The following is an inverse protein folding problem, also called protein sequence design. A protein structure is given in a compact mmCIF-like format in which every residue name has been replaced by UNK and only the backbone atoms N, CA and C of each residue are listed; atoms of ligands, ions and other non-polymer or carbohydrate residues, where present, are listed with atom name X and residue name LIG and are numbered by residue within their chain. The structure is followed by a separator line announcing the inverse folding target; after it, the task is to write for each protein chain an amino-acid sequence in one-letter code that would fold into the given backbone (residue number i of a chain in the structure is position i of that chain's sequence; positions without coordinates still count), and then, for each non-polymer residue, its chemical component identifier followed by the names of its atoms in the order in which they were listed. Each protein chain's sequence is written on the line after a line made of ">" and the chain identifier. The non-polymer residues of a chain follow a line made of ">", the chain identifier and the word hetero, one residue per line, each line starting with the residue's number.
data_IF_541234556990
#
_entry.id   IF_541234556990
#
_cell.length_a   1.000
_cell.length_b   1.000
_cell.length_c   1.000
_cell.angle_alpha   90.00
_cell.angle_beta   90.00
_cell.angle_gamma   90.00
#
_symmetry.space_group_name_H-M   'P 1'
#
loop_
_entity.id
_entity.type
_entity.pdbx_description
1 polymer ?
#
# COMPACT_ATOMS: atom_id res chain seq x y z
N UNK A 1 1.02 -10.00 18.01
CA UNK A 1 0.72 -9.48 16.79
C UNK A 1 1.62 -10.40 15.90
N UNK A 2 0.80 -11.23 14.71
CA UNK A 2 1.64 -11.67 13.85
C UNK A 2 1.71 -10.89 12.12
N UNK A 3 3.15 -10.73 12.22
CA UNK A 3 3.58 -9.87 10.92
C UNK A 3 4.56 -10.68 10.27
N UNK A 4 3.88 -10.92 8.55
CA UNK A 4 4.47 -11.05 7.99
C UNK A 4 5.74 -10.14 6.78
N UNK A 5 6.95 -10.51 6.55
CA UNK A 5 7.77 -9.58 5.99
C UNK A 5 8.44 -10.11 4.77
N UNK A 6 8.62 -9.35 3.66
CA UNK A 6 9.21 -9.90 2.49
C UNK A 6 10.26 -8.89 2.31
N UNK A 7 11.48 -8.47 2.32
CA UNK A 7 12.53 -7.82 1.87
C UNK A 7 12.72 -7.99 0.10
N UNK A 8 13.01 -6.60 -0.07
CA UNK A 8 13.36 -6.55 -1.60
C UNK A 8 14.51 -7.08 -1.98
N UNK A 9 14.34 -7.83 -3.00
CA UNK A 9 15.95 -8.71 -3.86
C UNK A 9 16.82 -7.54 -4.33
N UNK A 10 17.69 -7.25 -2.77
CA UNK A 10 18.44 -5.87 -3.24
C UNK A 10 19.74 -6.66 -4.18
N UNK A 11 20.21 -5.82 -5.24
CA UNK A 11 21.72 -6.30 -6.04
C UNK A 11 22.56 -5.87 -4.74
N UNK A 12 22.94 -6.87 -3.99
CA UNK A 12 24.04 -6.10 -3.32
C UNK A 12 23.62 -6.14 -1.64
N UNK A 13 23.80 -7.51 -0.93
CA UNK A 13 23.65 -7.77 0.50
C UNK A 13 22.93 -7.37 1.33
N UNK A 14 21.87 -8.42 1.69
CA UNK A 14 21.22 -8.24 2.69
C UNK A 14 21.29 -7.80 4.26
N UNK A 15 21.90 -6.64 4.39
CA UNK A 15 22.30 -6.29 5.80
C UNK A 15 20.38 -6.27 6.87
N UNK A 16 19.68 -7.38 7.12
CA UNK A 16 19.41 -7.26 8.86
C UNK A 16 18.63 -8.61 8.51
N UNK A 17 18.41 -9.51 9.87
CA UNK A 17 17.97 -10.53 10.61
C UNK A 17 16.61 -10.76 10.05
N UNK A 18 16.07 -11.93 9.73
CA UNK A 18 14.07 -12.65 9.85
C UNK A 18 13.50 -12.52 11.88
N UNK A 19 14.93 -11.89 12.55
CA UNK A 19 14.25 -11.77 14.22
C UNK A 19 14.15 -10.35 14.40
N UNK A 20 14.23 -8.99 13.64
CA UNK A 20 14.27 -7.74 14.24
C UNK A 20 12.85 -7.46 14.31
N UNK A 21 12.29 -6.78 15.10
CA UNK A 21 10.88 -6.63 15.43
C UNK A 21 10.33 -5.46 14.55
N UNK A 22 9.74 -5.53 14.24
CA UNK A 22 9.33 -3.98 13.36
C UNK A 22 8.01 -3.55 13.73
N UNK A 23 8.11 -2.65 14.14
CA UNK A 23 6.72 -1.48 14.21
C UNK A 23 5.80 -1.30 13.54
N UNK A 24 4.57 -0.88 13.82
CA UNK A 24 3.45 -0.62 12.75
C UNK A 24 3.92 1.17 12.73
N UNK A 25 4.00 1.54 12.14
CA UNK A 25 3.70 3.17 11.68
C UNK A 25 2.36 3.72 12.19
N UNK A 26 2.84 4.45 13.11
CA UNK A 26 1.69 5.54 13.94
C UNK A 26 1.03 6.28 13.26
N UNK A 27 1.00 6.53 11.78
CA UNK A 27 0.15 8.27 11.34
C UNK A 27 -0.03 7.32 10.22
N UNK A 28 -1.30 7.42 10.77
CA UNK A 28 -2.41 7.22 9.36
C UNK A 28 -3.08 8.60 9.20
N UNK A 29 -3.27 9.61 7.73
CA UNK A 29 -4.48 10.12 8.06
C UNK A 29 -5.71 9.62 8.20
N UNK A 30 -6.61 10.55 8.73
CA UNK A 30 -7.57 10.75 9.42
C UNK A 30 -8.79 10.00 8.14
N UNK A 31 -8.65 10.33 7.37
CA UNK A 31 -9.40 10.02 5.97
C UNK A 31 -9.53 8.20 5.87
N UNK A 32 -8.27 8.01 6.51
CA UNK A 32 -7.55 6.38 5.87
C UNK A 32 -8.10 5.37 7.15
N UNK A 33 -8.22 6.07 8.46
CA UNK A 33 -8.72 4.97 9.24
C UNK A 33 -10.49 5.33 9.73
N UNK A 34 -10.85 6.90 8.79
CA UNK A 34 -12.25 6.23 9.22
C UNK A 34 -12.47 5.38 7.54
N UNK A 35 -12.34 5.34 6.65
CA UNK A 35 -12.42 4.96 5.63
C UNK A 35 -12.32 3.15 5.80
N UNK A 36 -11.28 2.88 6.80
CA UNK A 36 -10.99 1.54 7.40
C UNK A 36 -12.12 1.26 8.44
N UNK A 37 -12.48 1.42 8.98
CA UNK A 37 -13.24 1.58 9.95
C UNK A 37 -14.74 0.92 9.63
N UNK A 38 -15.38 2.07 8.63
CA UNK A 38 -16.19 1.91 7.76
C UNK A 38 -16.30 0.49 6.87
N UNK A 39 -15.26 0.18 6.65
CA UNK A 39 -15.44 -1.22 5.99
C UNK A 39 -15.04 -2.02 6.58
N UNK A 40 -14.27 -2.56 8.05
CA UNK A 40 -14.28 -3.28 8.26
C UNK A 40 -15.49 -4.02 9.59
N UNK A 41 -15.06 -5.30 8.65
CA UNK A 41 -16.18 -6.36 9.20
C UNK A 41 -17.38 -6.18 7.85
N UNK A 42 -17.40 -5.27 6.90
CA UNK A 42 -18.18 -5.62 5.55
C UNK A 42 -17.68 -6.22 4.79
N UNK A 43 -16.37 -5.18 4.70
CA UNK A 43 -16.08 -5.53 3.09
C UNK A 43 -14.05 -5.97 3.23
N UNK A 44 -13.82 -5.65 4.81
CA UNK A 44 -12.26 -6.53 4.92
C UNK A 44 -12.56 -6.76 6.03
N UNK A 45 -12.65 -8.01 5.83
CA UNK A 45 -13.14 -9.26 7.73
C UNK A 45 -11.71 -9.28 8.31
N UNK A 46 -12.20 -9.39 9.43
CA UNK A 46 -11.04 -9.76 10.81
C UNK A 46 -10.38 -10.57 10.64
N UNK A 47 -10.20 -12.16 9.34
CA UNK A 47 -9.63 -13.04 9.04
C UNK A 47 -8.81 -12.47 7.79
N UNK A 48 -8.94 -11.13 7.06
CA UNK A 48 -8.27 -10.53 5.91
C UNK A 48 -7.13 -10.10 6.62
N UNK A 49 -5.78 -10.05 5.28
CA UNK A 49 -4.37 -9.37 5.66
C UNK A 49 -4.57 -7.92 4.72
N UNK A 50 -3.59 -7.33 5.60
CA UNK A 50 -3.58 -6.34 4.98
C UNK A 50 -2.20 -5.63 4.03
N UNK A 51 -1.80 -5.65 3.39
CA UNK A 51 -0.06 -5.33 2.48
C UNK A 51 -0.04 -3.71 2.85
N UNK A 52 1.31 -2.93 3.54
CA UNK A 52 2.00 -2.14 3.05
C UNK A 52 3.21 -1.80 2.88
N UNK A 53 4.62 -1.01 2.91
CA UNK A 53 5.61 -1.00 2.64
C UNK A 53 6.38 -0.99 4.28
N UNK A 54 7.03 -1.40 4.47
CA UNK A 54 8.30 -1.80 5.25
C UNK A 54 9.95 -0.58 5.30
N UNK A 55 9.75 -0.12 6.00
CA UNK A 55 10.87 1.22 6.04
C UNK A 55 12.16 0.68 6.41
N UNK A 56 13.35 1.18 6.23
CA UNK A 56 14.57 0.99 6.81
C UNK A 56 14.88 1.28 8.63
N UNK A 57 14.15 2.12 8.88
CA UNK A 57 13.40 1.98 9.86
C UNK A 57 12.90 1.22 11.38
N UNK A 58 12.40 0.16 10.86
CA UNK A 58 11.71 -0.91 10.98
C UNK A 58 10.02 -0.66 11.28
N UNK A 59 9.75 0.47 10.49
CA UNK A 59 8.51 0.80 10.49
C UNK A 59 7.43 -0.04 9.28
N UNK A 60 6.13 -0.31 9.52
CA UNK A 60 5.59 -0.85 9.06
C UNK A 60 4.58 0.08 8.67
N UNK A 61 3.68 0.50 7.50
CA UNK A 61 2.97 1.71 7.29
C UNK A 61 1.38 0.60 6.91
N UNK A 62 0.28 0.68 7.33
CA UNK A 62 -1.19 0.45 7.13
C UNK A 62 -1.39 0.32 5.42
N UNK A 63 -1.45 0.18 4.87
CA UNK A 63 -1.68 0.09 3.41
C UNK A 63 -0.68 1.48 2.49
N UNK A 64 -0.91 1.53 1.70
CA UNK A 64 -0.01 2.70 0.48
C UNK A 64 -0.96 3.84 0.57
N UNK A 65 -0.18 5.05 0.42
CA UNK A 65 -0.34 6.56 0.06
C UNK A 65 0.63 6.52 -0.69
N UNK A 66 0.00 7.97 -1.82
CA UNK A 66 0.89 9.03 -2.44
C UNK A 66 0.39 10.24 -2.61
N UNK A 67 1.38 11.04 -3.26
CA UNK A 67 1.01 12.49 -3.56
C UNK A 67 0.90 12.32 -4.76
N UNK A 68 -0.36 12.89 -5.49
CA UNK A 68 -0.59 13.01 -7.18
C UNK A 68 0.36 14.03 -7.57
N UNK A 69 0.82 13.32 -8.84
CA UNK A 69 1.66 14.56 -9.90
C UNK A 69 0.75 15.51 -10.36
N UNK A 70 0.92 16.70 -11.26
CA UNK A 70 -0.10 17.23 -11.26
C UNK A 70 -0.88 17.01 -12.52
N UNK A 71 -0.97 16.10 -13.20
CA UNK A 71 -1.85 15.68 -14.18
C UNK A 71 -2.46 14.79 -14.03
N UNK A 72 -1.85 13.97 -12.90
CA UNK A 72 -2.62 12.70 -12.50
C UNK A 72 -4.22 12.18 -11.82
N UNK A 73 -4.49 11.28 -12.05
CA UNK A 73 -6.01 11.63 -11.63
C UNK A 73 -5.38 10.35 -10.28
N UNK A 74 -6.86 10.42 -9.20
CA UNK A 74 -6.56 9.87 -7.82
C UNK A 74 -6.05 7.87 -8.15
N UNK A 75 -6.64 7.27 -9.21
CA UNK A 75 -6.26 6.21 -9.51
C UNK A 75 -5.12 5.49 -10.55
N UNK A 76 -4.59 6.12 -11.36
CA UNK A 76 -3.77 6.12 -11.97
C UNK A 76 -2.46 6.79 -10.80
N UNK A 77 -2.39 7.48 -9.74
CA UNK A 77 -1.66 7.51 -8.69
C UNK A 77 -1.62 6.19 -7.87
N UNK A 78 -2.58 5.89 -7.69
CA UNK A 78 -2.93 4.74 -6.64
C UNK A 78 -1.89 3.58 -7.37
N UNK A 79 -2.56 3.46 -8.70
CA UNK A 79 -1.30 2.33 -9.76
C UNK A 79 0.11 2.69 -9.19
N UNK A 80 0.43 3.81 -9.84
CA UNK A 80 1.78 4.05 -9.65
C UNK A 80 2.54 4.08 -8.31
N UNK A 81 2.23 4.03 -7.01
CA UNK A 81 2.34 3.96 -5.73
C UNK A 81 2.11 2.70 -5.36
N UNK A 82 1.31 1.67 -5.85
CA UNK A 82 1.36 0.49 -5.37
C UNK A 82 2.53 -0.20 -6.02
N UNK A 83 3.05 0.23 -7.04
CA UNK A 83 3.99 -0.43 -7.89
C UNK A 83 5.41 -0.22 -7.35
N UNK A 84 5.57 1.01 -6.98
CA UNK A 84 6.96 1.79 -6.44
C UNK A 84 7.10 1.27 -5.25
N UNK A 85 6.20 1.18 -4.42
CA UNK A 85 6.35 1.32 -3.00
C UNK A 85 5.76 -0.45 -2.63
N UNK A 86 4.92 -1.35 -2.96
CA UNK A 86 4.73 -2.90 -2.34
C UNK A 86 5.00 -3.32 -4.41
N UNK A 87 5.44 -2.69 -4.82
CA UNK A 87 5.88 -4.26 -5.83
C UNK A 87 4.39 -4.67 -6.91
N UNK A 88 3.11 -4.17 -6.61
CA UNK A 88 2.11 -4.79 -7.54
C UNK A 88 1.42 -3.98 -7.85
N UNK A 89 0.47 -4.09 -9.18
CA UNK A 89 -0.31 -3.12 -9.97
C UNK A 89 -1.89 -4.03 -10.13
N UNK A 90 -3.10 -3.56 -10.35
CA UNK A 90 -4.31 -3.86 -11.03
C UNK A 90 -4.20 -5.14 -11.89
N UNK A 91 -4.55 -5.71 -12.25
CA UNK A 91 -4.73 -7.15 -12.80
C UNK A 91 -5.36 -6.57 -14.06
N UNK A 92 -4.80 -7.02 -14.82
CA UNK A 92 -5.28 -6.22 -16.62
C UNK A 92 -6.73 -7.04 -16.90
N UNK A 93 -7.64 -6.22 -17.07
CA UNK A 93 -9.03 -7.09 -17.62
C UNK A 93 -9.04 -6.59 -18.77
N UNK A 94 -7.88 -6.54 -19.96
CA UNK A 94 -8.39 -6.40 -21.34
C UNK A 94 -7.96 -5.13 -21.86
N UNK A 95 -8.68 -4.33 -21.18
CA UNK A 95 -8.03 -2.65 -21.88
C UNK A 95 -7.72 -1.68 -20.53
N UNK A 96 -6.85 -0.67 -20.90
CA UNK A 96 -6.02 -0.09 -19.99
C UNK A 96 -6.87 0.61 -18.69
N UNK A 97 -8.08 1.19 -19.67
CA UNK A 97 -9.15 2.28 -18.58
C UNK A 97 -9.94 1.10 -18.01
N UNK A 98 -10.19 -0.13 -18.14
CA UNK A 98 -11.29 -1.03 -17.06
C UNK A 98 -9.96 -1.86 -15.57
N UNK A 99 -8.87 -1.68 -16.12
CA UNK A 99 -7.84 -1.82 -14.73
C UNK A 99 -8.02 -1.02 -13.79
N UNK A 100 -8.13 -0.13 -13.90
CA UNK A 100 -8.18 1.03 -12.79
C UNK A 100 -9.46 0.85 -12.29
N UNK A 101 -10.10 0.41 -12.54
CA UNK A 101 -11.69 0.19 -11.71
C UNK A 101 -11.66 -0.93 -11.02
N UNK A 102 -10.84 -2.17 -10.86
CA UNK A 102 -10.26 -2.29 -9.56
C UNK A 102 -9.97 -1.58 -8.16
N UNK A 103 -9.72 -0.61 -8.44
CA UNK A 103 -9.75 0.25 -7.51
C UNK A 103 -11.35 1.07 -6.70
N UNK A 104 -11.91 0.24 -5.75
CA UNK A 104 -12.92 0.56 -5.05
C UNK A 104 -12.87 1.62 -4.25
N UNK A 105 -13.41 3.18 -4.74
CA UNK A 105 -12.88 4.19 -3.39
C UNK A 105 -14.48 3.72 -2.44
N UNK A 106 -13.75 4.04 -0.95
CA UNK A 106 -14.33 3.39 0.09
C UNK A 106 -13.85 4.49 1.30
N UNK A 107 -13.68 6.14 0.51
CA UNK A 107 -13.74 7.36 1.43
C UNK A 107 -13.19 8.28 0.75
N UNK A 108 -12.79 9.40 1.66
CA UNK A 108 -12.59 10.52 0.88
C UNK A 108 -12.18 11.94 2.05
N UNK A 109 -11.38 12.70 2.14
CA UNK A 109 -11.65 13.74 3.11
C UNK A 109 -9.86 14.83 2.99
N UNK A 110 -10.02 15.11 3.99
CA UNK A 110 -8.69 16.35 3.62
C UNK A 110 -7.83 15.75 5.17
N UNK A 111 -6.20 15.79 4.58
CA UNK A 111 -5.01 15.36 5.92
C UNK A 111 -5.48 16.64 6.91
N UNK A 112 -4.46 16.75 7.76
CA UNK A 112 -4.23 17.59 8.67
C UNK A 112 -3.60 19.11 7.58
N UNK A 113 -2.77 18.61 6.94
CA UNK A 113 -2.01 19.73 6.30
C UNK A 113 -3.18 20.07 5.11
N UNK A 114 -4.16 19.96 4.93
CA UNK A 114 -5.25 20.66 3.45
C UNK A 114 -5.23 19.69 2.72
N UNK A 115 -4.64 18.93 2.47
CA UNK A 115 -4.17 18.14 0.95
C UNK A 115 -5.70 17.51 1.05
N UNK A 116 -6.63 17.09 -0.18
CA UNK A 116 -7.69 16.20 -0.46
C UNK A 116 -7.18 14.52 -0.56
N UNK A 117 -7.60 13.95 0.31
CA UNK A 117 -7.57 12.41 -0.27
C UNK A 117 -8.57 11.53 -0.77
N UNK A 118 -8.47 10.91 -0.98
CA UNK A 118 -9.21 10.02 -1.69
C UNK A 118 -8.21 8.05 -1.41
N UNK A 119 -9.47 7.46 -1.07
CA UNK A 119 -9.42 6.30 0.02
C UNK A 119 -9.85 5.24 -0.94
N UNK A 120 -9.17 4.29 -1.21
CA UNK A 120 -9.75 3.26 -2.00
C UNK A 120 -9.19 1.69 -1.62
N UNK A 121 -10.15 0.67 -1.98
CA UNK A 121 -9.21 -0.57 -1.39
C UNK A 121 -9.09 -1.76 -2.76
N UNK A 122 -8.10 -2.74 -2.89
CA UNK A 122 -8.19 -3.57 -3.88
C UNK A 122 -7.79 -4.85 -2.93
N UNK A 123 -8.63 -5.89 -3.73
CA UNK A 123 -8.54 -7.43 -3.35
C UNK A 123 -7.60 -7.70 -4.11
N UNK A 124 -6.10 -8.72 -3.11
CA UNK A 124 -5.52 -8.94 -3.81
C UNK A 124 -5.33 -10.04 -4.86
N UNK A 125 -6.70 -10.51 -4.94
CA UNK A 125 -7.28 -11.67 -6.36
C UNK A 125 -7.40 -10.25 -7.52
N UNK A 126 -7.10 -9.12 -7.33
CA UNK A 126 -7.74 -8.31 -8.33
C UNK A 126 -5.99 -7.91 -8.82
N UNK A 127 -5.03 -7.85 -8.24
CA UNK A 127 -3.77 -7.53 -7.85
C UNK A 127 -2.66 -8.68 -8.76
N UNK A 128 -1.56 -7.93 -9.46
CA UNK A 128 -0.64 -8.43 -10.00
C UNK A 128 0.61 -8.27 -9.85
N UNK A 129 1.74 -9.02 -9.95
CA UNK A 129 3.41 -8.22 -9.33
C UNK A 129 3.57 -7.80 -10.73
N UNK A 130 4.52 -6.77 -10.19
CA UNK A 130 5.31 -5.51 -11.85
C UNK A 130 5.79 -6.81 -12.71
N UNK A 131 5.94 -6.56 -13.61
CA UNK A 131 6.54 -7.70 -14.08
C UNK A 131 8.00 -7.20 -14.30
N UNK A 132 9.04 -8.12 -14.03
CA UNK A 132 10.65 -7.88 -14.10
C UNK A 132 11.22 -6.96 -15.19
N UNK A 133 10.60 -6.89 -16.19
CA UNK A 133 11.19 -5.97 -17.01
C UNK A 133 10.37 -4.45 -17.33
N UNK A 134 9.17 -4.31 -16.80
CA UNK A 134 8.85 -2.67 -17.20
C UNK A 134 9.71 -2.20 -16.23
N UNK A 135 10.42 -1.42 -16.77
CA UNK A 135 10.64 -0.22 -15.88
C UNK A 135 9.81 0.75 -16.24
N UNK A 136 8.74 1.06 -14.77
CA UNK A 136 8.29 1.87 -15.01
C UNK A 136 9.55 3.34 -15.02
N UNK A 137 10.18 3.59 -16.59
CA UNK A 137 11.31 4.47 -17.39
C UNK A 137 10.12 5.66 -16.91
N UNK A 138 10.58 7.22 -16.16
CA UNK A 138 10.33 8.28 -16.68
C UNK A 138 8.80 8.63 -16.23
N UNK A 139 8.18 8.41 -15.41
CA UNK A 139 6.73 8.82 -15.01
C UNK A 139 6.99 10.07 -13.86
N UNK A 140 7.96 9.98 -12.99
CA UNK A 140 8.28 11.43 -12.61
C UNK A 140 9.05 12.63 -12.99
N UNK A 141 8.13 12.89 -14.61
CA UNK A 141 8.82 14.26 -15.12
C UNK A 141 8.21 15.55 -14.58
N UNK A 142 6.92 14.91 -13.88
CA UNK A 142 6.30 15.90 -13.32
C UNK A 142 5.88 16.27 -11.69
N UNK A 143 5.96 17.63 -11.70
CA UNK A 143 5.99 18.60 -10.47
C UNK A 143 4.82 17.78 -9.30
N UNK A 144 4.94 17.53 -8.24
CA UNK A 144 4.03 17.17 -7.35
C UNK A 144 2.94 17.86 -6.97
N UNK A 145 1.95 17.38 -7.09
CA UNK A 145 0.84 17.91 -6.49
C UNK A 145 0.08 17.61 -5.28
N UNK A 146 1.02 18.37 -4.77
CA UNK A 146 1.07 18.91 -3.08
C UNK A 146 -0.33 19.00 -2.31
N UNK A 147 -1.19 19.47 -2.95
CA UNK A 147 -2.73 19.57 -2.86
C UNK A 147 -3.57 18.06 -2.87
N UNK A 148 -3.41 17.70 -3.44
CA UNK A 148 -3.58 16.12 -3.34
C UNK A 148 -3.40 14.88 -3.41
N UNK A 149 -3.87 13.57 -2.54
CA UNK A 149 -3.52 12.50 -2.41
C UNK A 149 -4.30 11.50 -2.64
N UNK A 150 -3.43 10.19 -2.69
CA UNK A 150 -4.60 8.98 -2.73
C UNK A 150 -3.54 8.21 -1.50
N UNK A 151 -5.15 6.97 -1.17
CA UNK A 151 -4.87 6.19 0.03
C UNK A 151 -5.08 4.79 -0.62
N UNK A 152 -4.70 3.32 -0.08
CA UNK A 152 -5.25 2.50 -0.27
C UNK A 152 -5.12 1.43 0.42
N UNK A 153 -5.76 0.73 0.51
CA UNK A 153 -5.84 -0.73 1.39
C UNK A 153 -5.88 -1.98 0.88
N UNK A 154 -4.47 -2.59 0.21
CA UNK A 154 -4.37 -4.04 -0.11
C UNK A 154 -4.97 -5.08 0.57
N UNK A 155 -6.05 -5.57 0.22
CA UNK A 155 -6.36 -6.74 1.21
C UNK A 155 -6.93 -8.43 0.81
N UNK A 156 -6.87 -8.78 1.58
CA UNK A 156 -7.30 -10.39 1.26
C UNK A 156 -6.78 -11.52 2.11
N UNK A 157 -7.34 -12.62 1.87
CA UNK A 157 -7.22 -13.86 2.73
C UNK A 157 -5.19 -14.15 2.56
N UNK A 158 -5.61 -14.62 3.83
CA UNK A 158 -3.61 -15.18 4.45
C UNK A 158 -2.75 -15.45 2.80
N UNK A 159 -3.77 -17.12 2.71
CA UNK A 159 -3.24 -17.30 1.79
C UNK A 159 -2.79 -16.76 0.38
N UNK A 160 -3.84 -15.85 -0.38
CA UNK A 160 -3.55 -15.10 -1.53
C UNK A 160 -2.12 -14.03 -1.15
N UNK A 161 -2.43 -13.51 0.04
CA UNK A 161 -1.40 -12.69 0.44
C UNK A 161 0.01 -13.22 0.42
N UNK A 162 0.40 -14.34 0.95
CA UNK A 162 1.08 -15.26 1.26
C UNK A 162 2.11 -15.94 0.21
N UNK A 163 0.92 -16.20 -0.52
CA UNK A 163 1.43 -16.45 -2.14
C UNK A 163 1.98 -15.54 -3.09
N UNK A 164 0.78 -14.42 -3.16
CA UNK A 164 2.15 -12.91 -3.69
C UNK A 164 3.18 -12.83 -3.10
N UNK A 165 3.34 -12.65 -1.69
CA UNK A 165 4.65 -12.75 -1.25
C UNK A 165 5.86 -13.19 -1.18
N UNK A 166 5.74 -14.68 -1.47
CA UNK A 166 6.80 -15.62 -1.79
C UNK A 166 7.30 -15.99 -3.30
N UNK A 167 6.40 -14.81 -4.08
CA UNK A 167 7.48 -14.24 -5.43
C UNK A 167 8.62 -13.58 -5.14
N UNK A 168 9.35 -13.11 -6.08
CA UNK A 168 10.13 -12.06 -6.16
C UNK A 168 9.66 -10.26 -6.64
N UNK A 169 9.63 -10.09 -5.37
CA UNK A 169 9.14 -8.42 -5.34
C UNK A 169 10.49 -7.71 -5.99
N UNK A 170 10.07 -6.69 -6.94
CA UNK A 170 11.16 -5.87 -7.76
C UNK A 170 11.05 -4.69 -7.24
N UNK A 171 11.28 -4.14 -6.85
CA UNK A 171 10.93 -2.62 -6.47
C UNK A 171 11.66 -1.92 -7.78
N UNK A 172 11.14 -0.61 -7.62
CA UNK A 172 12.25 1.21 -8.10
C UNK A 172 13.02 1.16 -7.27
N UNK A 173 13.57 2.10 -7.32
CA UNK A 173 14.86 2.70 -6.93
C UNK A 173 14.32 3.94 -6.06
N UNK A 174 13.47 3.58 -5.41
CA UNK A 174 12.95 5.07 -4.22
C UNK A 174 13.78 5.95 -3.77
N UNK A 175 13.19 7.25 -3.35
CA UNK A 175 14.01 8.43 -2.91
C UNK A 175 13.02 7.70 -1.19
N UNK A 176 12.30 6.92 -0.92
CA UNK A 176 11.81 6.45 0.48
C UNK A 176 12.58 5.07 0.19
N UNK A 177 12.77 5.38 2.12
CA UNK A 177 13.67 4.10 2.62
C UNK A 177 12.99 2.64 2.73
N UNK A 178 12.22 2.25 1.48
CA UNK A 178 11.63 0.98 1.69
C UNK A 178 12.13 0.20 1.69
N UNK A 179 12.50 -0.92 2.50
CA UNK A 179 13.16 -2.13 1.99
C UNK A 179 12.34 -3.21 2.01
N UNK A 180 11.03 -3.39 1.76
CA UNK A 180 10.83 -4.49 1.60
C UNK A 180 8.70 -4.15 1.77
N UNK A 181 8.08 -5.38 1.86
CA UNK A 181 7.07 -5.31 1.85
C UNK A 181 6.33 -6.05 3.41
N UNK A 182 5.18 -5.65 4.27
CA UNK A 182 4.72 -6.48 5.23
C UNK A 182 3.47 -6.47 4.89
N UNK A 183 2.98 -7.34 5.71
CA UNK A 183 1.52 -8.02 6.01
C UNK A 183 1.11 -8.49 7.38
N UNK A 184 -0.28 -7.92 7.41
CA UNK A 184 -0.70 -7.99 8.90
C UNK A 184 -1.98 -8.36 8.95
N UNK A 185 -2.64 -8.95 9.70
CA UNK A 185 -4.11 -9.52 10.00
C UNK A 185 -5.30 -7.66 10.28
N UNK A 186 -6.18 -7.58 9.95
CA UNK A 186 -7.29 -6.53 9.87
C UNK A 186 -7.58 -6.68 10.74
N UNK A 187 -7.81 -7.40 11.69
CA UNK A 187 -8.28 -7.57 13.29
C UNK A 187 -7.29 -6.59 14.46
N UNK A 188 -5.68 -6.84 13.49
CA UNK A 188 -4.75 -6.44 14.65
C UNK A 188 -4.37 -5.33 14.30
N UNK A 189 -4.76 -4.52 12.72
CA UNK A 189 -4.63 -3.37 12.30
C UNK A 189 -6.22 -2.18 13.33
N UNK A 190 -7.61 -3.12 13.09
CA UNK A 190 -8.26 -2.46 14.11
C UNK A 190 -8.09 -2.63 15.56
N UNK A 191 -7.60 -3.32 16.17
CA UNK A 191 -6.88 -3.10 17.21
C UNK A 191 -5.99 -2.25 17.69
N UNK A 192 -5.01 -1.81 16.85
CA UNK A 192 -4.25 -0.69 16.61
C UNK A 192 -4.16 0.66 16.75
N UNK A 193 -5.51 0.84 15.42
CA UNK A 193 -6.25 2.16 15.34
C UNK A 193 -7.04 2.51 16.61
N UNK A 194 -7.53 1.67 17.12
CA UNK A 194 -8.45 1.95 18.47
C UNK A 194 -8.00 1.91 19.67
N UNK A 195 -6.49 1.66 19.81
CA UNK A 195 -5.52 1.89 20.83
C UNK A 195 -5.04 2.90 20.98
N UNK A 196 -4.25 3.32 19.59
CA UNK A 196 -3.88 4.67 19.74
C UNK A 196 -4.42 5.50 18.41
N UNK A 197 -6.02 6.08 18.63
CA UNK A 197 -6.56 6.85 18.00
C UNK A 197 -5.86 8.31 17.82
N UNK A 198 -5.28 8.29 16.90
CA UNK A 198 -4.45 10.06 15.76
C UNK A 198 -5.53 10.72 15.24
N UNK A 199 -6.15 11.80 15.77
CA UNK A 199 -7.01 13.00 15.29
C UNK A 199 -7.32 13.25 13.46
#
# INVERSE_FOLDING_TARGET
>A
MEVYIKLFTQRGKPKRSSTDKYGISSWFPAPMSKAFFSNYGTHIRETDWIIGPLYEEGDFQIGVTGTLETHENYREAMARELGEEVGILPQPTGTIHDDLNQFIEIGAGKTKYGSRLKVYRLYIKDAMLVPKYQHLTDLSVNHDDKTRKSGCFVYGAKKDILALMSNELYHYKSPDEIVGVAAIQARSVYNFMTTNPKD
#
